data_IF_814481384532
#
_entry.id   IF_814481384532
#
_cell.length_a   1.000
_cell.length_b   1.000
_cell.length_c   1.000
_cell.angle_alpha   90.00
_cell.angle_beta   90.00
_cell.angle_gamma   90.00
#
_symmetry.space_group_name_H-M   'P 1'
#
loop_
_entity.id
_entity.type
_entity.pdbx_description
1 polymer ?
#
# COMPACT_ATOMS: atom_id res chain seq x y z
N UNK A 1 -3.00 -0.47 11.82
CA UNK A 1 -4.83 -0.35 11.76
C UNK A 1 -4.90 -1.48 10.66
N UNK A 2 -6.10 -2.35 10.43
CA UNK A 2 -6.13 -3.02 9.22
C UNK A 2 -6.88 -1.84 8.44
N UNK A 3 -6.73 -2.06 7.03
CA UNK A 3 -7.10 -1.40 5.79
C UNK A 3 -7.81 -1.94 4.60
N UNK A 4 -8.15 -1.53 3.56
CA UNK A 4 -8.13 -2.21 2.29
C UNK A 4 -7.53 -1.14 1.66
N UNK A 5 -6.51 -1.12 0.81
CA UNK A 5 -5.47 -0.50 -0.12
C UNK A 5 -6.14 -0.73 -1.56
N UNK A 6 -5.69 0.46 -2.39
CA UNK A 6 -6.16 -0.34 -3.69
C UNK A 6 -4.86 0.74 -4.49
N UNK A 7 -4.28 0.37 -5.13
CA UNK A 7 -3.55 0.79 -6.48
C UNK A 7 -3.97 0.34 -7.95
N UNK A 8 -4.37 1.18 -8.40
CA UNK A 8 -4.45 1.03 -10.12
C UNK A 8 -5.87 0.30 -9.78
N UNK A 9 -5.77 -0.87 -10.42
CA UNK A 9 -7.03 -1.55 -10.53
C UNK A 9 -7.12 -3.29 -9.04
N UNK A 10 -5.87 -3.18 -8.78
CA UNK A 10 -5.52 -4.11 -7.88
C UNK A 10 -6.29 -3.36 -6.12
N UNK A 11 -6.99 -4.27 -5.55
CA UNK A 11 -7.07 -4.19 -4.07
C UNK A 11 -7.13 -5.06 -3.07
N UNK A 12 -6.64 -4.76 -2.29
CA UNK A 12 -6.15 -5.83 -1.31
C UNK A 12 -6.18 -4.92 0.22
N UNK A 13 -6.76 -6.03 1.34
CA UNK A 13 -6.40 -5.88 2.64
C UNK A 13 -5.11 -6.76 3.00
N UNK A 14 -4.53 -5.22 3.78
CA UNK A 14 -3.46 -5.31 4.88
C UNK A 14 -3.30 -4.86 5.98
N UNK A 15 -2.20 -4.35 6.36
CA UNK A 15 -1.92 -3.45 8.20
C UNK A 15 -1.81 -2.10 7.50
N UNK A 16 -1.65 -1.19 7.85
CA UNK A 16 -1.03 0.35 7.88
C UNK A 16 -0.21 0.27 9.04
N UNK A 17 1.11 0.31 9.41
CA UNK A 17 1.82 0.79 10.34
C UNK A 17 2.26 1.95 10.71
N UNK A 18 2.34 2.47 11.77
CA UNK A 18 2.96 3.54 11.90
C UNK A 18 4.75 3.50 11.44
N UNK A 19 5.52 4.66 11.65
CA UNK A 19 6.57 4.97 11.97
C UNK A 19 7.02 6.45 12.51
N UNK A 20 6.59 6.23 13.53
CA UNK A 20 7.19 7.43 14.90
C UNK A 20 7.67 8.27 14.93
N UNK A 21 9.00 8.20 14.09
CA UNK A 21 10.16 8.95 14.24
C UNK A 21 10.15 9.74 12.96
N UNK A 22 8.94 9.42 11.95
CA UNK A 22 9.24 10.36 10.65
C UNK A 22 7.51 10.73 10.33
N UNK A 23 7.06 10.23 10.88
CA UNK A 23 5.49 10.68 11.03
C UNK A 23 4.84 10.03 9.95
N UNK A 24 5.32 8.84 9.56
CA UNK A 24 5.01 8.48 8.29
C UNK A 24 4.05 6.95 8.36
N UNK A 25 3.42 6.39 7.29
CA UNK A 25 2.97 4.76 7.86
C UNK A 25 3.37 4.33 6.32
N UNK A 26 3.86 2.91 6.95
CA UNK A 26 4.43 1.79 6.33
C UNK A 26 3.13 1.21 5.96
N UNK A 27 3.09 1.10 4.23
CA UNK A 27 1.78 0.03 3.49
C UNK A 27 3.02 -1.01 3.04
N UNK A 28 2.31 -2.32 3.03
CA UNK A 28 2.77 -3.28 2.99
C UNK A 28 1.96 -3.67 1.50
N UNK A 29 2.93 -3.62 0.17
CA UNK A 29 2.58 -3.79 -1.05
C UNK A 29 3.09 -5.34 -1.49
N UNK A 30 1.75 -6.59 -1.22
CA UNK A 30 2.15 -7.54 -1.56
C UNK A 30 2.54 -7.79 -2.85
N UNK A 31 3.58 -8.99 -3.20
CA UNK A 31 4.47 -9.49 -4.29
C UNK A 31 3.36 -9.60 -5.50
N UNK A 32 2.51 -10.11 -5.55
CA UNK A 32 1.04 -10.45 -6.47
C UNK A 32 0.11 -9.00 -6.79
N UNK A 33 0.60 -7.99 -5.73
CA UNK A 33 0.18 -6.91 -5.88
C UNK A 33 1.18 -5.94 -7.12
N UNK A 34 2.55 -5.84 -6.55
CA UNK A 34 3.56 -5.08 -7.57
C UNK A 34 3.64 -5.86 -8.63
N UNK A 35 3.73 -7.27 -8.86
CA UNK A 35 3.37 -8.03 -10.14
C UNK A 35 2.56 -7.29 -11.43
N UNK A 36 0.50 -6.78 -10.68
CA UNK A 36 -0.30 -7.10 -11.24
C UNK A 36 -0.42 -5.68 -11.94
N UNK A 37 0.38 -4.62 -11.33
CA UNK A 37 0.73 -3.23 -11.23
C UNK A 37 1.88 -2.53 -12.13
N UNK A 38 2.62 -3.53 -12.27
CA UNK A 38 3.95 -3.35 -12.77
C UNK A 38 4.81 -2.33 -11.61
N UNK A 39 4.41 -2.21 -10.55
CA UNK A 39 5.28 -1.51 -9.69
C UNK A 39 6.55 -2.04 -9.28
N UNK A 40 7.94 -1.09 -9.64
CA UNK A 40 9.34 -1.62 -9.48
C UNK A 40 10.06 -0.32 -7.98
N UNK A 41 10.86 -0.70 -7.91
CA UNK A 41 11.68 0.53 -7.14
C UNK A 41 11.91 1.80 -7.49
N UNK A 42 11.49 2.46 -6.74
CA UNK A 42 11.77 4.19 -7.68
C UNK A 42 10.76 4.58 -8.41
N UNK A 43 9.14 3.61 -8.18
CA UNK A 43 8.40 4.31 -8.95
C UNK A 43 7.18 5.00 -7.81
N UNK A 44 6.56 6.02 -7.96
CA UNK A 44 5.53 6.99 -7.56
C UNK A 44 4.55 6.32 -7.81
N UNK A 45 3.49 5.62 -6.91
CA UNK A 45 2.22 5.08 -6.89
C UNK A 45 1.34 5.95 -6.30
N UNK A 46 0.05 5.95 -7.13
CA UNK A 46 -1.21 6.56 -6.32
C UNK A 46 -2.30 5.45 -5.78
N UNK A 47 -2.46 5.34 -4.48
CA UNK A 47 -3.29 4.38 -3.94
C UNK A 47 -4.52 5.13 -3.19
N UNK A 48 -5.32 4.19 -3.11
CA UNK A 48 -6.49 5.16 -1.81
C UNK A 48 -6.74 3.73 -1.39
N UNK A 49 -7.20 4.56 0.18
CA UNK A 49 -6.96 3.57 1.91
C UNK A 49 -8.49 3.99 2.12
N UNK A 50 -9.16 3.08 2.38
CA UNK A 50 -10.37 2.55 3.43
C UNK A 50 -9.80 2.24 4.71
N UNK A 51 -10.28 2.29 5.94
CA UNK A 51 -10.33 2.08 7.22
C UNK A 51 -10.82 0.82 7.02
N UNK A 52 -10.77 -0.33 8.01
CA UNK A 52 -12.04 -1.23 8.13
C UNK A 52 -12.02 -1.45 9.72
#
# INVERSE_FOLDING_TARGET
>A
VKVRATIGNTSWQTGLWPQAKEGVYLLVIKAPVRHKEDIREGDTVRGVITLL
#
